data_IF_671648919866
#
_entry.id   IF_671648919866
#
_cell.length_a   1.000
_cell.length_b   1.000
_cell.length_c   1.000
_cell.angle_alpha   90.00
_cell.angle_beta   90.00
_cell.angle_gamma   90.00
#
_symmetry.space_group_name_H-M   'P 1'
#
loop_
_entity.id
_entity.type
_entity.pdbx_description
1 polymer ?
#
# COMPACT_ATOMS: atom_id res chain seq x y z
N UNK A 1 16.65 7.48 4.44
CA UNK A 1 17.31 6.57 3.31
C UNK A 1 16.83 7.27 1.88
N UNK A 2 17.67 7.18 1.54
CA UNK A 2 17.57 7.55 -0.29
C UNK A 2 16.40 7.00 -1.40
N UNK A 3 16.08 7.37 -2.07
CA UNK A 3 15.37 6.18 -3.34
C UNK A 3 16.77 5.66 -3.76
N UNK A 4 16.99 4.54 -4.50
CA UNK A 4 18.38 3.74 -5.24
C UNK A 4 18.01 3.89 -6.54
N UNK A 5 18.94 3.72 -7.49
CA UNK A 5 18.92 4.05 -8.86
C UNK A 5 17.97 3.36 -9.82
N UNK A 6 18.14 1.88 -9.36
CA UNK A 6 16.85 0.73 -9.39
C UNK A 6 15.35 1.28 -9.09
N UNK A 7 15.14 1.76 -7.62
CA UNK A 7 13.95 2.30 -7.59
C UNK A 7 13.47 3.55 -8.40
N UNK A 8 14.43 4.22 -8.34
CA UNK A 8 14.47 5.51 -9.53
C UNK A 8 14.03 5.02 -10.76
N UNK A 9 14.40 4.08 -11.41
CA UNK A 9 14.79 3.65 -12.75
C UNK A 9 12.64 3.12 -12.78
N UNK A 10 12.46 2.31 -11.61
CA UNK A 10 11.42 1.33 -11.90
C UNK A 10 10.51 2.29 -11.37
N UNK A 11 10.48 3.58 -11.03
CA UNK A 11 9.54 4.10 -10.54
C UNK A 11 8.63 3.58 -9.51
N UNK A 12 9.11 2.64 -8.44
CA UNK A 12 8.75 1.99 -7.20
C UNK A 12 9.90 1.54 -6.33
N UNK A 13 9.70 1.12 -4.99
CA UNK A 13 10.21 1.00 -4.16
C UNK A 13 9.30 0.02 -3.12
N UNK A 14 9.87 -1.55 -3.04
CA UNK A 14 8.93 -2.07 -2.28
C UNK A 14 9.35 -2.20 -0.90
N UNK A 15 8.04 -2.02 0.38
CA UNK A 15 8.40 -1.87 1.59
C UNK A 15 7.49 -3.15 2.20
N UNK A 16 9.12 -4.27 2.69
CA UNK A 16 8.33 -5.02 3.66
C UNK A 16 7.89 -4.52 5.07
N UNK A 17 7.22 -4.73 5.53
CA UNK A 17 5.91 -4.77 6.75
C UNK A 17 6.29 -6.05 7.86
N UNK A 18 6.32 -6.08 8.97
CA UNK A 18 6.30 -6.60 10.35
C UNK A 18 5.49 -6.36 11.19
N UNK A 19 4.50 -6.75 11.86
CA UNK A 19 3.88 -6.96 13.47
C UNK A 19 4.78 -6.86 13.96
N UNK A 20 5.37 -5.85 15.38
CA UNK A 20 5.96 -6.17 16.21
C UNK A 20 5.21 -5.92 17.72
N UNK A 21 4.77 -7.01 18.23
CA UNK A 21 3.89 -6.41 19.26
C UNK A 21 4.70 -6.37 20.68
N UNK A 22 4.53 -5.03 21.01
CA UNK A 22 5.08 -4.42 22.51
C UNK A 22 3.88 -4.37 23.84
N UNK A 23 3.49 -5.82 24.58
CA UNK A 23 2.31 -5.59 25.43
C UNK A 23 0.98 -5.55 24.66
N UNK A 24 0.11 -4.08 24.83
CA UNK A 24 -1.09 -3.60 24.32
C UNK A 24 -0.72 -3.07 23.04
N UNK A 25 0.24 -3.01 22.58
CA UNK A 25 0.92 -2.28 21.28
C UNK A 25 0.87 -2.74 20.77
N UNK A 26 -0.01 -2.75 19.23
CA UNK A 26 1.00 -3.00 17.90
C UNK A 26 1.66 -2.34 17.26
N UNK A 27 2.89 -2.27 17.73
CA UNK A 27 3.68 -1.72 16.58
C UNK A 27 4.20 -2.14 14.69
N UNK A 28 4.05 -1.65 14.14
CA UNK A 28 4.26 -1.67 12.65
C UNK A 28 5.89 -1.52 11.99
N UNK A 29 6.54 -2.21 12.16
CA UNK A 29 7.76 -1.65 11.61
C UNK A 29 7.93 -2.29 10.00
N UNK A 30 9.22 -1.39 9.48
CA UNK A 30 8.89 -1.62 7.90
C UNK A 30 10.48 -1.23 7.37
N UNK A 31 11.13 -1.98 6.40
CA UNK A 31 12.14 -1.60 5.65
C UNK A 31 11.95 -1.60 3.91
N UNK A 32 12.30 -0.65 3.57
CA UNK A 32 12.81 -1.18 1.83
C UNK A 32 13.59 -2.22 1.40
N UNK A 33 13.26 -3.01 0.74
CA UNK A 33 14.18 -4.57 -0.08
C UNK A 33 14.16 -3.86 -1.57
N UNK A 34 15.09 -4.63 -1.40
CA UNK A 34 15.45 -4.39 -3.14
C UNK A 34 14.53 -5.71 -3.68
N UNK A 35 13.98 -5.98 -5.60
CA UNK A 35 13.19 -6.35 -5.88
C UNK A 35 13.73 -8.38 -5.92
N UNK A 36 14.91 -8.26 -5.70
CA UNK A 36 15.73 -9.71 -5.60
C UNK A 36 15.39 -9.98 -4.11
N UNK A 37 14.83 -9.58 -2.98
CA UNK A 37 15.03 -9.81 -1.22
C UNK A 37 13.63 -10.40 -1.48
N UNK A 38 12.76 -9.84 -2.64
CA UNK A 38 11.56 -10.00 -2.31
C UNK A 38 11.17 -12.11 -2.05
N UNK A 39 10.49 -11.85 -1.08
CA UNK A 39 9.74 -13.83 -0.92
C UNK A 39 8.84 -13.93 -0.61
N UNK A 40 8.06 -14.40 -1.33
CA UNK A 40 6.41 -14.54 -1.14
C UNK A 40 5.94 -15.17 -0.02
N UNK A 41 4.82 -14.94 0.36
CA UNK A 41 4.24 -15.17 1.70
C UNK A 41 4.63 -13.95 2.83
N UNK A 42 6.08 -13.15 2.50
CA UNK A 42 5.98 -12.02 3.28
C UNK A 42 5.08 -10.40 3.09
N UNK A 43 4.99 -9.94 4.00
CA UNK A 43 3.91 -8.41 3.79
C UNK A 43 5.04 -7.83 3.02
N UNK A 44 5.01 -7.40 1.74
CA UNK A 44 5.49 -6.39 1.07
C UNK A 44 4.02 -5.59 0.54
N UNK A 45 4.30 -4.55 0.12
CA UNK A 45 3.82 -3.66 -1.23
C UNK A 45 4.29 -2.30 -1.78
N UNK A 46 3.76 -1.91 -2.40
CA UNK A 46 5.02 -1.18 -3.55
C UNK A 46 4.26 0.59 -3.02
N UNK A 47 5.36 1.27 -3.32
CA UNK A 47 5.24 2.47 -2.95
C UNK A 47 5.78 2.95 -4.54
N UNK A 48 4.61 3.98 -5.15
CA UNK A 48 4.81 4.25 -6.46
C UNK A 48 5.14 5.63 -6.80
N UNK A 49 6.21 5.61 -7.21
CA UNK A 49 6.64 7.25 -7.09
C UNK A 49 5.71 7.63 -8.58
N UNK A 50 5.14 8.71 -8.67
CA UNK A 50 4.74 9.52 -9.92
C UNK A 50 5.22 10.89 -9.89
N UNK A 51 6.03 11.16 -11.30
CA UNK A 51 7.03 12.16 -11.64
C UNK A 51 6.21 13.21 -11.27
N UNK A 52 4.86 13.31 -12.12
CA UNK A 52 3.84 14.60 -12.84
C UNK A 52 3.33 15.45 -11.17
N UNK A 53 3.35 14.98 -10.14
CA UNK A 53 3.17 15.32 -8.69
C UNK A 53 4.51 15.31 -7.50
N UNK A 54 5.31 14.61 -8.38
CA UNK A 54 6.34 13.88 -7.57
C UNK A 54 5.90 13.88 -5.89
N UNK A 55 5.33 12.51 -5.93
CA UNK A 55 4.58 11.97 -5.22
C UNK A 55 4.47 10.60 -4.76
N UNK A 56 4.43 9.99 -4.16
CA UNK A 56 4.68 8.62 -3.92
C UNK A 56 3.01 8.61 -3.67
N UNK A 57 2.67 7.25 -4.13
CA UNK A 57 1.17 6.52 -4.03
C UNK A 57 1.56 5.00 -3.67
N UNK A 58 0.07 4.20 -3.20
CA UNK A 58 -0.10 3.08 -2.44
C UNK A 58 -1.36 2.31 -3.23
N UNK A 59 -1.51 1.57 -3.72
CA UNK A 59 -2.58 0.43 -3.96
C UNK A 59 -3.85 0.62 -3.33
N UNK A 60 -5.13 0.83 -3.68
CA UNK A 60 -5.72 0.20 -2.71
C UNK A 60 -5.89 -1.63 -2.32
N UNK A 61 -4.93 -2.09 -3.03
CA UNK A 61 -5.16 -3.50 -3.50
C UNK A 61 -3.99 -3.63 -2.21
N UNK A 62 -2.90 -3.04 -2.28
CA UNK A 62 -1.62 -3.11 -1.32
C UNK A 62 -2.54 -2.66 0.37
N UNK A 63 -3.25 -1.65 0.15
CA UNK A 63 -3.41 -1.23 1.35
C UNK A 63 -4.66 -2.38 2.41
N UNK A 64 -5.13 -3.05 1.38
CA UNK A 64 -6.66 -4.03 1.70
C UNK A 64 -5.27 -5.28 2.46
N UNK A 65 -4.63 -5.53 1.20
CA UNK A 65 -3.37 -6.92 1.82
C UNK A 65 -2.62 -6.56 3.10
N UNK A 66 -1.87 -5.02 3.71
CA UNK A 66 -1.45 -4.75 4.79
C UNK A 66 -2.58 -5.36 5.58
N UNK A 67 -3.81 -4.20 5.39
CA UNK A 67 -4.80 -4.91 6.51
C UNK A 67 -5.18 -6.19 7.43
N UNK A 68 -5.52 -7.00 6.09
CA UNK A 68 -5.22 -8.40 6.22
C UNK A 68 -4.16 -9.38 6.92
N UNK A 69 -3.44 -8.76 6.89
CA UNK A 69 -1.62 -9.01 7.20
C UNK A 69 -1.82 -8.85 8.62
N UNK A 70 -2.30 -7.37 8.59
CA UNK A 70 -2.34 -6.48 10.27
C UNK A 70 -2.96 -7.37 11.43
N UNK A 71 -4.71 -7.86 10.60
CA UNK A 71 -5.57 -8.63 11.05
C UNK A 71 -5.03 -9.61 11.51
N UNK A 72 -4.53 -10.80 10.44
CA UNK A 72 -3.83 -12.40 10.27
C UNK A 72 -4.73 -13.03 10.20
N UNK A 73 -5.74 -12.55 9.35
CA UNK A 73 -6.88 -13.20 8.52
C UNK A 73 -7.52 -12.16 7.32
N UNK A 74 -7.34 -13.34 6.46
CA UNK A 74 -8.52 -12.93 4.87
C UNK A 74 -9.58 -12.50 5.14
N UNK A 75 -9.83 -11.18 4.44
CA UNK A 75 -11.19 -10.69 4.56
C UNK A 75 -12.30 -10.96 3.50
N UNK A 76 -13.10 -11.04 3.80
CA UNK A 76 -14.36 -11.58 2.84
C UNK A 76 -14.87 -10.32 2.10
N UNK A 77 -15.64 -10.77 0.85
CA UNK A 77 -16.08 -9.69 -0.27
C UNK A 77 -16.41 -8.80 0.38
N UNK A 78 -17.37 -9.08 1.06
CA UNK A 78 -18.44 -8.13 1.86
C UNK A 78 -17.49 -7.46 2.72
N UNK A 79 -16.43 -7.27 3.40
CA UNK A 79 -16.09 -7.15 4.56
C UNK A 79 -14.08 -6.01 3.55
N UNK A 80 -14.11 -6.42 2.60
CA UNK A 80 -13.38 -5.84 1.38
C UNK A 80 -13.76 -4.72 0.92
N UNK A 81 -15.27 -4.54 0.91
CA UNK A 81 -15.85 -3.38 0.09
C UNK A 81 -16.73 -2.79 1.20
N UNK A 82 -16.67 -3.31 2.38
CA UNK A 82 -16.49 -1.86 4.01
C UNK A 82 -15.38 -1.20 4.19
N UNK A 83 -14.36 -1.92 3.67
CA UNK A 83 -13.07 -1.21 4.12
C UNK A 83 -12.82 0.06 2.79
N UNK A 84 -13.19 -0.90 1.39
CA UNK A 84 -13.08 0.24 0.45
C UNK A 84 -14.25 1.50 0.76
N UNK A 85 -15.08 1.17 1.07
CA UNK A 85 -16.00 2.43 1.67
C UNK A 85 -15.59 3.49 2.87
N UNK A 86 -14.94 2.66 3.55
CA UNK A 86 -14.29 3.83 4.39
C UNK A 86 -12.84 4.65 4.07
N UNK A 87 -11.99 4.18 3.03
CA UNK A 87 -10.94 4.57 2.35
C UNK A 87 -11.30 5.42 1.51
N UNK A 88 -12.39 5.58 0.93
CA UNK A 88 -13.01 6.36 -0.07
C UNK A 88 -13.10 8.19 0.54
N UNK A 89 -13.38 7.94 2.03
CA UNK A 89 -13.29 9.36 2.86
C UNK A 89 -11.55 9.84 2.82
N UNK A 90 -10.86 9.16 2.43
CA UNK A 90 -9.55 9.75 2.18
C UNK A 90 -8.80 10.26 0.42
N UNK A 91 -10.33 10.32 -0.13
CA UNK A 91 -10.52 10.79 -1.62
C UNK A 91 -9.05 10.18 -2.24
N UNK A 92 -9.46 8.72 -2.76
CA UNK A 92 -8.33 7.92 -3.72
C UNK A 92 -8.59 8.58 -4.93
N UNK A 93 -7.59 8.42 -5.72
CA UNK A 93 -7.39 8.65 -7.31
C UNK A 93 -7.96 7.44 -7.76
N UNK A 94 -8.60 7.77 -8.92
CA UNK A 94 -9.17 6.51 -9.55
C UNK A 94 -7.99 6.77 -11.06
N UNK A 95 -7.45 5.70 -10.75
CA UNK A 95 -6.29 5.49 -12.20
C UNK A 95 -6.95 4.35 -13.11
N UNK A 96 -6.92 4.67 -14.43
CA UNK A 96 -7.49 3.69 -15.60
C UNK A 96 -7.58 3.71 -16.63
N UNK A 97 -6.92 2.65 -17.45
CA UNK A 97 -6.70 2.77 -18.87
C UNK A 97 -7.34 4.08 -19.93
N UNK A 98 -8.70 4.12 -19.47
CA UNK A 98 -9.97 5.03 -20.52
C UNK A 98 -9.39 6.18 -19.83
N UNK A 99 -8.39 7.27 -19.17
CA UNK A 99 -8.47 8.41 -18.46
C UNK A 99 -6.89 8.96 -19.23
N UNK A 100 -6.76 9.37 -20.17
CA UNK A 100 -5.80 9.93 -21.08
C UNK A 100 -4.45 10.49 -20.12
N UNK A 101 -4.97 11.28 -19.12
CA UNK A 101 -3.82 11.67 -17.85
C UNK A 101 -3.63 10.99 -17.19
N UNK A 102 -4.09 9.45 -16.62
CA UNK A 102 -4.03 8.27 -15.52
C UNK A 102 -3.58 7.16 -16.33
N UNK A 103 -3.50 6.85 -17.72
CA UNK A 103 -3.16 6.20 -18.47
C UNK A 103 -1.72 5.80 -18.09
N UNK A 104 -0.63 6.78 -18.41
CA UNK A 104 0.67 6.35 -18.42
C UNK A 104 0.97 5.85 -16.86
N UNK A 105 0.04 6.27 -15.79
CA UNK A 105 0.61 5.50 -14.25
C UNK A 105 -0.22 4.93 -13.89
N UNK A 106 -1.40 3.76 -14.79
CA UNK A 106 -1.64 2.68 -14.94
C UNK A 106 -0.79 1.75 -15.56
N UNK A 107 -0.49 1.69 -16.80
CA UNK A 107 0.75 0.99 -17.84
C UNK A 107 1.88 0.88 -16.57
N UNK A 108 2.43 1.88 -15.93
CA UNK A 108 3.28 1.71 -15.36
C UNK A 108 3.16 0.60 -13.82
N UNK A 109 2.00 0.96 -13.59
CA UNK A 109 1.49 -0.04 -11.96
C UNK A 109 1.32 -1.49 -12.26
N UNK A 110 0.69 -1.62 -13.76
CA UNK A 110 0.28 -2.93 -14.36
C UNK A 110 1.74 -3.35 -14.74
N UNK A 111 2.45 -3.14 -15.08
CA UNK A 111 4.32 -3.32 -15.75
C UNK A 111 4.66 -4.12 -14.85
N UNK A 112 4.93 -3.63 -13.52
CA UNK A 112 5.65 -3.97 -12.69
C UNK A 112 6.01 -5.55 -11.89
N UNK A 113 7.09 -6.26 -11.48
CA UNK A 113 7.15 -6.84 -11.26
C UNK A 113 6.51 -7.92 -10.07
N UNK A 114 6.67 -8.70 -9.79
CA UNK A 114 5.98 -8.80 -8.18
C UNK A 114 6.65 -8.49 -7.04
N UNK A 115 5.75 -8.31 -5.93
CA UNK A 115 4.51 -8.63 -6.19
C UNK A 115 3.49 -7.99 -6.93
N UNK A 116 2.68 -8.89 -7.69
CA UNK A 116 1.49 -7.69 -8.52
C UNK A 116 0.24 -7.76 -7.75
N UNK A 117 -0.25 -6.44 -8.12
CA UNK A 117 -1.94 -6.67 -7.31
C UNK A 117 -2.47 -7.39 -7.97
N UNK A 118 -3.15 -8.66 -8.05
CA UNK A 118 -3.66 -9.51 -8.50
C UNK A 118 -5.61 -8.86 -9.03
N UNK A 119 -5.37 -9.47 -10.14
CA UNK A 119 -6.88 -8.84 -10.77
C UNK A 119 -6.99 -7.14 -10.85
N UNK A 120 -6.09 -6.59 -11.24
CA UNK A 120 -6.36 -5.10 -11.31
C UNK A 120 -6.55 -4.84 -13.11
N UNK A 121 -7.59 -5.67 -13.99
CA UNK A 121 -7.61 -5.89 -15.41
C UNK A 121 -8.77 -4.35 -15.39
N UNK A 122 -8.85 -3.19 -14.59
CA UNK A 122 -10.05 -2.60 -14.36
C UNK A 122 -9.34 -1.04 -14.11
N UNK A 123 -10.11 -0.34 -13.02
CA UNK A 123 -9.51 0.65 -12.15
C UNK A 123 -9.08 0.15 -11.20
N UNK A 124 -7.68 0.96 -11.21
CA UNK A 124 -7.12 0.96 -9.76
C UNK A 124 -7.52 2.21 -8.56
N UNK A 125 -7.79 2.51 -7.45
CA UNK A 125 -7.70 2.98 -6.50
C UNK A 125 -6.21 3.25 -5.75
N UNK A 126 -5.84 4.54 -5.89
CA UNK A 126 -4.26 5.09 -5.62
C UNK A 126 -4.58 5.95 -4.50
N UNK A 127 -3.38 5.77 -3.48
CA UNK A 127 -3.80 6.53 -2.86
C UNK A 127 -2.38 7.72 -1.98
N UNK A 128 -2.06 9.19 -1.97
CA UNK A 128 -1.24 9.36 -1.64
C UNK A 128 -0.46 8.27 -0.37
N UNK A 129 1.07 7.77 -0.66
CA UNK A 129 1.66 7.34 0.54
C UNK A 129 1.71 7.55 1.60
N UNK A 130 1.68 8.96 1.53
CA UNK A 130 1.58 9.81 3.36
C UNK A 130 0.44 9.78 3.98
N UNK A 131 -1.14 9.64 3.27
CA UNK A 131 -2.32 9.11 4.31
C UNK A 131 -1.97 7.68 4.40
N UNK A 132 -1.36 6.63 4.33
CA UNK A 132 -1.61 4.99 4.47
C UNK A 132 -1.87 4.72 6.20
N UNK A 133 -0.42 5.86 6.84
CA UNK A 133 -0.52 5.20 7.93
C UNK A 133 -2.24 5.89 8.64
N UNK A 134 -2.95 6.85 8.54
CA UNK A 134 -3.63 7.15 8.86
C UNK A 134 -5.10 6.39 8.34
N UNK A 135 -4.92 5.73 7.17
CA UNK A 135 -5.61 5.32 6.97
C UNK A 135 -5.68 3.22 7.42
N UNK A 136 -4.87 3.14 7.37
CA UNK A 136 -4.58 1.46 8.52
C UNK A 136 -5.20 2.20 9.76
N UNK A 137 -4.27 2.82 10.79
CA UNK A 137 -4.97 3.20 12.02
C UNK A 137 -6.53 3.66 11.99
N UNK A 138 -7.38 4.43 11.13
CA UNK A 138 -8.59 4.30 11.14
C UNK A 138 -9.25 2.99 11.07
N UNK A 139 -8.84 2.26 10.01
CA UNK A 139 -9.58 1.05 9.45
C UNK A 139 -9.03 0.02 11.14
N UNK A 140 -8.23 -0.08 11.78
CA UNK A 140 -7.82 -0.94 12.52
C UNK A 140 -8.45 -0.88 13.43
N UNK A 141 -8.91 0.37 14.22
CA UNK A 141 -9.41 0.58 15.41
C UNK A 141 -11.01 0.24 15.42
N UNK A 142 -11.07 -1.29 14.54
CA UNK A 142 -12.49 -1.82 14.28
C UNK A 142 -12.49 -3.01 15.00
N UNK A 143 -10.87 -3.41 14.27
CA UNK A 143 -10.85 -4.83 14.86
C UNK A 143 -9.93 -5.43 15.76
N UNK A 144 -9.06 -4.23 16.27
CA UNK A 144 -8.29 -4.32 17.53
C UNK A 144 -8.17 -3.07 18.78
N UNK A 145 -8.43 -3.95 19.76
CA UNK A 145 -8.59 -2.76 21.27
C UNK A 145 -7.22 -1.75 21.20
N UNK A 146 -6.08 -3.08 21.07
CA UNK A 146 -5.34 -2.43 21.17
C UNK A 146 -4.62 -1.28 20.08
N UNK A 147 -3.57 -0.38 20.89
CA UNK A 147 -3.42 0.80 20.38
C UNK A 147 -2.26 0.41 18.99
N UNK A 148 -2.66 0.91 17.73
CA UNK A 148 -1.90 0.45 16.64
C UNK A 148 -0.92 2.09 16.41
N UNK A 149 0.29 1.38 16.48
CA UNK A 149 1.44 2.54 16.69
C UNK A 149 2.64 2.07 15.19
N UNK A 150 2.15 3.17 14.22
CA UNK A 150 2.74 3.58 12.73
C UNK A 150 3.67 4.67 13.01
N UNK A 151 5.24 4.09 13.50
CA UNK A 151 6.25 4.75 13.23
C UNK A 151 6.21 5.49 12.04
N UNK A 152 7.22 7.11 12.02
CA UNK A 152 6.59 7.53 11.03
C UNK A 152 6.92 7.01 9.48
N UNK A 153 5.82 6.49 8.54
CA UNK A 153 5.48 5.89 7.64
C UNK A 153 5.57 7.40 6.45
N UNK A 154 6.04 8.18 6.70
CA UNK A 154 5.93 9.42 5.77
C UNK A 154 7.14 9.57 5.12
N UNK A 155 8.47 8.37 5.46
CA UNK A 155 9.62 8.27 4.63
C UNK A 155 9.18 7.40 3.88
N UNK A 156 8.63 6.54 2.90
CA UNK A 156 9.12 6.02 1.14
C UNK A 156 10.01 7.14 0.86
#
# INVERSE_FOLDING_TARGET
>A
MGWSNEEWTARRRLVQFWPQQDANVLNLAFRPIAQHEYVPNTIVVSCIFRDEWNECFVTSVDAIYLLEALVGARFSVEEKNRIRRNLEGFKPMTVSKSKADAEPFFKLIMGFPNPKPRNIEKDVKVFPWKILAQALKKVMSKYVSRLLCLGEMVKC
#
